data_IF_364210823833
#
_entry.id   IF_364210823833
#
_cell.length_a   1.000
_cell.length_b   1.000
_cell.length_c   1.000
_cell.angle_alpha   90.00
_cell.angle_beta   90.00
_cell.angle_gamma   90.00
#
_symmetry.space_group_name_H-M   'P 1'
#
loop_
_entity.id
_entity.type
_entity.pdbx_description
1 polymer ?
#
# COMPACT_ATOMS: atom_id res chain seq x y z
N UNK A 1 7.60 -20.71 -19.13
CA UNK A 1 8.82 -20.33 -18.84
C UNK A 1 7.55 -18.78 -18.36
N UNK A 2 8.27 -18.13 -17.06
CA UNK A 2 8.38 -16.92 -16.34
C UNK A 2 8.54 -15.96 -17.22
N UNK A 3 8.34 -14.96 -17.70
CA UNK A 3 8.67 -13.85 -18.10
C UNK A 3 9.42 -12.97 -17.39
N UNK A 4 10.19 -11.97 -18.14
CA UNK A 4 11.33 -11.20 -16.87
C UNK A 4 10.18 -10.40 -15.76
N UNK A 5 8.74 -9.88 -16.53
CA UNK A 5 8.32 -9.42 -15.56
C UNK A 5 7.52 -10.13 -14.44
N UNK A 6 7.54 -11.37 -14.62
CA UNK A 6 7.12 -12.13 -13.57
C UNK A 6 8.51 -12.37 -12.54
N UNK A 7 9.40 -12.79 -13.35
CA UNK A 7 10.62 -12.90 -12.54
C UNK A 7 10.84 -11.97 -11.62
N UNK A 8 10.47 -10.64 -11.91
CA UNK A 8 10.71 -9.36 -11.42
C UNK A 8 9.81 -8.61 -9.87
N UNK A 9 8.31 -9.14 -10.53
CA UNK A 9 7.15 -9.03 -9.74
C UNK A 9 7.22 -9.93 -8.36
N UNK A 10 7.86 -11.29 -8.36
CA UNK A 10 8.16 -12.26 -7.59
C UNK A 10 9.35 -11.96 -7.06
N UNK A 11 10.47 -11.13 -7.50
CA UNK A 11 11.32 -10.76 -6.72
C UNK A 11 11.41 -9.53 -5.98
N UNK A 12 10.41 -8.18 -6.43
CA UNK A 12 10.17 -7.80 -5.36
C UNK A 12 9.14 -7.84 -4.20
N UNK A 13 8.49 -8.93 -4.31
CA UNK A 13 7.71 -9.00 -3.50
C UNK A 13 8.46 -10.20 -2.12
N UNK A 14 9.45 -11.44 -2.50
CA UNK A 14 10.39 -11.89 -1.76
C UNK A 14 11.23 -10.75 -1.15
N UNK A 15 11.27 -9.64 -1.35
CA UNK A 15 11.97 -8.79 -0.89
C UNK A 15 11.08 -8.04 0.20
N UNK A 16 10.08 -8.08 0.06
CA UNK A 16 9.70 -6.77 0.71
C UNK A 16 8.75 -8.10 2.42
N UNK A 17 8.37 -9.47 1.72
CA UNK A 17 7.88 -10.73 2.65
C UNK A 17 6.77 -10.21 2.77
N UNK A 18 6.25 -11.50 3.61
CA UNK A 18 4.64 -11.31 4.13
C UNK A 18 3.93 -10.42 4.94
N UNK A 19 5.05 -9.15 5.45
CA UNK A 19 5.28 -8.29 6.44
C UNK A 19 5.96 -7.31 6.11
N UNK A 20 5.60 -5.88 6.18
CA UNK A 20 6.70 -5.17 6.33
C UNK A 20 6.07 -4.09 6.94
N UNK A 21 7.33 -2.79 7.26
CA UNK A 21 7.02 -1.54 7.79
C UNK A 21 7.45 -0.59 6.23
N UNK A 22 6.16 -0.29 5.82
CA UNK A 22 6.47 0.79 4.50
C UNK A 22 6.03 2.20 4.56
N UNK A 23 6.49 3.13 4.37
CA UNK A 23 6.33 4.47 3.99
C UNK A 23 5.01 4.78 3.40
N UNK A 24 4.09 5.06 3.70
CA UNK A 24 2.31 5.57 2.99
C UNK A 24 2.41 6.93 2.60
N UNK A 25 2.32 7.35 1.35
CA UNK A 25 2.41 8.47 0.64
C UNK A 25 1.02 8.73 0.30
N UNK A 26 0.35 9.60 0.68
CA UNK A 26 -1.11 10.11 0.44
C UNK A 26 -0.89 11.39 -0.20
N UNK A 27 -1.97 12.27 -0.88
CA UNK A 27 -2.63 13.26 -1.52
C UNK A 27 -3.83 13.91 -1.75
N UNK A 28 -4.03 15.04 -1.12
CA UNK A 28 -5.43 15.57 -1.03
C UNK A 28 -5.63 16.91 -1.19
N UNK A 29 -6.31 17.51 -1.79
CA UNK A 29 -6.31 19.04 -1.78
C UNK A 29 -4.84 19.40 -1.80
N UNK A 30 -4.24 19.63 -3.11
CA UNK A 30 -2.93 19.56 -2.98
C UNK A 30 -1.78 19.48 -1.73
N UNK A 31 -2.29 18.90 -0.61
CA UNK A 31 -1.24 18.48 0.36
C UNK A 31 -0.63 17.27 0.25
N UNK A 32 0.52 16.81 0.62
CA UNK A 32 1.41 15.46 0.73
C UNK A 32 1.07 15.12 2.05
N UNK A 33 1.03 13.94 2.28
CA UNK A 33 1.55 13.62 3.44
C UNK A 33 1.95 12.10 3.91
N UNK A 34 3.49 11.84 4.18
CA UNK A 34 3.86 10.42 4.54
C UNK A 34 4.15 9.58 5.68
N UNK A 35 3.79 8.96 6.17
CA UNK A 35 4.55 7.64 7.29
C UNK A 35 4.52 6.46 7.35
N UNK A 36 5.46 6.15 7.97
CA UNK A 36 5.40 4.35 7.94
C UNK A 36 4.59 4.17 8.70
N UNK A 37 3.96 2.63 8.12
CA UNK A 37 2.69 1.70 8.49
C UNK A 37 3.03 0.55 8.09
N UNK A 38 2.58 -0.57 9.42
CA UNK A 38 2.72 -1.74 9.34
C UNK A 38 1.68 -2.29 8.01
N UNK A 39 2.14 -3.14 6.96
CA UNK A 39 1.46 -3.98 6.02
C UNK A 39 1.80 -5.31 6.45
N UNK A 40 0.39 -5.86 5.88
CA UNK A 40 0.55 -7.49 5.73
C UNK A 40 0.57 -7.60 4.01
N UNK A 41 1.37 -8.85 3.52
CA UNK A 41 0.97 -9.28 2.28
C UNK A 41 0.06 -10.39 2.39
N UNK A 42 -0.25 -10.51 1.18
CA UNK A 42 -1.44 -11.58 1.51
C UNK A 42 -2.00 -11.60 -0.17
N UNK A 43 -1.76 -13.00 -0.70
CA UNK A 43 -2.69 -12.79 -2.22
C UNK A 43 -2.03 -12.04 -3.19
N UNK A 44 -0.59 -11.35 -2.65
CA UNK A 44 -0.26 -10.45 -3.70
C UNK A 44 -0.48 -8.96 -3.98
N UNK A 45 -1.36 -8.66 -2.83
CA UNK A 45 -2.07 -7.29 -1.76
C UNK A 45 -1.49 -7.01 -1.18
N UNK A 46 -1.49 -5.68 -0.78
CA UNK A 46 -0.82 -5.07 0.43
C UNK A 46 -1.85 -4.47 1.19
N UNK A 47 -2.33 -5.31 2.64
CA UNK A 47 -2.83 -4.48 3.45
C UNK A 47 -2.61 -3.99 4.50
N UNK A 48 -3.28 -3.12 5.09
CA UNK A 48 -2.65 -2.07 6.31
C UNK A 48 -4.17 -1.67 7.31
N UNK A 49 -4.09 -1.33 8.64
CA UNK A 49 -4.89 -1.08 9.53
C UNK A 49 -4.80 0.20 9.63
N UNK A 50 -6.05 1.15 9.89
CA UNK A 50 -6.04 2.46 9.97
C UNK A 50 -7.58 2.74 10.47
N UNK A 51 -7.58 3.39 11.64
CA UNK A 51 -9.04 3.71 11.94
C UNK A 51 -9.61 5.10 11.30
N UNK A 52 -10.71 4.99 10.75
CA UNK A 52 -11.49 6.52 9.98
C UNK A 52 -11.10 7.79 10.36
N UNK A 53 -11.23 7.99 11.80
CA UNK A 53 -10.90 9.38 12.08
C UNK A 53 -9.37 9.96 11.37
N UNK A 54 -8.51 8.73 11.15
CA UNK A 54 -7.38 9.10 11.08
C UNK A 54 -7.43 10.17 9.35
N UNK A 55 -6.09 10.88 9.42
CA UNK A 55 -5.85 11.90 7.94
C UNK A 55 -6.10 10.83 7.04
N UNK A 56 -5.16 9.88 6.91
CA UNK A 56 -4.45 8.49 5.92
C UNK A 56 -5.91 8.17 5.85
N UNK A 57 -6.73 7.49 6.32
CA UNK A 57 -8.53 7.18 5.87
C UNK A 57 -8.79 8.31 5.33
N UNK A 58 -9.20 9.49 5.78
CA UNK A 58 -9.73 10.45 4.62
C UNK A 58 -8.81 10.72 3.31
N UNK A 59 -7.76 11.15 3.75
CA UNK A 59 -6.88 11.32 2.55
C UNK A 59 -6.86 10.40 1.39
N UNK A 60 -7.27 9.38 1.87
CA UNK A 60 -7.46 7.98 0.78
C UNK A 60 -8.56 7.88 0.64
N UNK A 61 -10.00 8.31 0.94
CA UNK A 61 -11.09 8.57 0.28
C UNK A 61 -11.45 9.31 -0.29
N UNK A 62 -10.54 10.85 0.04
CA UNK A 62 -10.54 11.68 -1.16
C UNK A 62 -10.22 11.41 -2.21
N UNK A 63 -8.85 10.71 -2.25
CA UNK A 63 -7.93 10.75 -3.23
C UNK A 63 -7.47 9.37 -3.29
N UNK A 64 -7.64 7.91 -4.10
CA UNK A 64 -6.98 6.59 -3.63
C UNK A 64 -5.71 6.26 -3.83
N UNK A 65 -5.13 7.71 -4.87
CA UNK A 65 -4.07 7.48 -5.79
C UNK A 65 -2.86 7.35 -4.35
N UNK A 66 -2.10 6.27 -4.04
CA UNK A 66 -1.04 6.13 -2.85
C UNK A 66 0.35 5.64 -3.81
N UNK A 67 1.30 6.10 -2.69
CA UNK A 67 2.39 5.75 -3.27
C UNK A 67 3.33 4.72 -2.07
N UNK A 68 3.93 4.29 -2.28
CA UNK A 68 4.69 2.99 -1.09
C UNK A 68 5.87 2.90 -1.13
N UNK A 69 6.80 3.23 -0.21
CA UNK A 69 8.46 3.20 -0.55
C UNK A 69 8.70 2.19 1.10
N UNK A 70 9.59 1.44 0.12
CA UNK A 70 10.56 0.02 0.86
C UNK A 70 11.58 0.69 0.50
N UNK A 71 12.98 0.44 1.27
CA UNK A 71 14.04 0.85 0.97
C UNK A 71 14.03 1.41 -0.53
N UNK A 72 14.61 0.44 -1.49
CA UNK A 72 14.89 0.81 -2.90
C UNK A 72 13.81 1.08 -3.81
N UNK A 73 12.80 0.15 -3.01
CA UNK A 73 11.34 -0.30 -3.58
C UNK A 73 10.01 0.89 -4.18
N UNK A 74 10.11 1.09 -4.84
CA UNK A 74 8.72 2.27 -4.99
C UNK A 74 7.41 1.58 -5.40
N UNK A 75 6.39 1.37 -5.30
CA UNK A 75 5.12 0.83 -5.51
C UNK A 75 3.97 2.35 -5.53
N UNK A 76 3.38 2.80 -6.96
CA UNK A 76 2.12 3.23 -6.91
C UNK A 76 0.64 2.11 -6.97
N UNK A 77 -0.47 2.81 -6.70
CA UNK A 77 -1.26 2.33 -6.55
C UNK A 77 -2.50 2.90 -6.20
N UNK A 78 -3.67 1.85 -6.36
CA UNK A 78 -4.72 2.57 -5.94
C UNK A 78 -5.39 2.21 -4.64
N UNK A 79 -5.82 2.23 -3.23
CA UNK A 79 -6.03 1.88 -2.11
C UNK A 79 -7.53 1.79 -1.76
N UNK A 80 -8.19 0.78 -1.71
CA UNK A 80 -9.71 0.34 -1.25
C UNK A 80 -9.93 -0.38 -0.14
N UNK A 81 -10.95 0.88 0.73
CA UNK A 81 -11.37 0.24 1.54
C UNK A 81 -11.91 -0.80 1.75
N UNK A 82 -11.34 -2.04 2.54
CA UNK A 82 -12.13 -3.74 2.40
C UNK A 82 -13.15 -3.79 3.76
N UNK A 83 -13.38 -2.71 4.64
CA UNK A 83 -14.63 -2.90 5.22
C UNK A 83 -15.85 -3.38 4.83
N UNK A 84 -15.82 -4.47 3.94
CA UNK A 84 -17.09 -5.12 3.77
C UNK A 84 -17.13 -6.25 4.80
N UNK A 85 -17.59 -6.28 5.83
CA UNK A 85 -18.32 -7.74 6.49
C UNK A 85 -19.19 -8.07 5.90
N UNK A 86 -18.87 -9.40 5.49
CA UNK A 86 -20.00 -10.36 5.32
C UNK A 86 -20.21 -10.43 6.64
N UNK A 87 -21.56 -10.00 6.88
CA UNK A 87 -22.62 -10.57 7.98
C UNK A 87 -23.38 -12.20 6.76
#
# INVERSE_FOLDING_TARGET
>A
MQNKYQQKYTEIFQQIGDHAKLVLATSLNNKVSARTMSFVILEGSLYFQTDKGMRKYKDIKGNPNVALCFSNIQLEGICEDRTTYRA
#
